data_IF_384258421747
#
_entry.id   IF_384258421747
#
_cell.length_a   1.000
_cell.length_b   1.000
_cell.length_c   1.000
_cell.angle_alpha   90.00
_cell.angle_beta   90.00
_cell.angle_gamma   90.00
#
_symmetry.space_group_name_H-M   'P 1'
#
loop_
_entity.id
_entity.type
_entity.pdbx_description
1 polymer ?
#
# COMPACT_ATOMS: atom_id res chain seq x y z
N UNK A 1 -16.55 -3.79 -8.77
CA UNK A 1 -16.51 -3.02 -9.72
C UNK A 1 -16.66 -1.50 -8.94
N UNK A 2 -15.35 -0.33 -8.17
CA UNK A 2 -15.79 0.56 -7.67
C UNK A 2 -14.67 1.45 -8.65
N UNK A 3 -15.95 3.00 -8.20
CA UNK A 3 -15.72 3.62 -9.20
C UNK A 3 -14.93 4.77 -8.50
N UNK A 4 -13.93 5.84 -8.66
CA UNK A 4 -13.36 6.87 -7.67
C UNK A 4 -13.14 7.67 -8.87
N UNK A 5 -12.86 8.50 -8.25
CA UNK A 5 -12.37 9.91 -9.33
C UNK A 5 -11.38 10.70 -9.41
N UNK A 6 -10.60 11.32 -10.64
CA UNK A 6 -9.36 11.78 -10.46
C UNK A 6 -9.41 13.12 -11.50
N UNK A 7 -9.18 14.13 -10.58
CA UNK A 7 -9.45 15.53 -10.94
C UNK A 7 -11.10 15.72 -11.35
N UNK A 8 -11.84 15.21 -10.62
CA UNK A 8 -13.16 15.11 -10.75
C UNK A 8 -13.99 14.37 -11.77
N UNK A 9 -13.05 13.48 -12.42
CA UNK A 9 -13.14 12.65 -14.25
C UNK A 9 -13.42 11.07 -13.25
N UNK A 10 -14.73 10.85 -13.32
CA UNK A 10 -14.83 8.78 -12.69
C UNK A 10 -13.50 8.19 -13.54
N UNK A 11 -12.97 7.02 -12.66
CA UNK A 11 -12.12 6.19 -13.36
C UNK A 11 -12.78 4.89 -12.65
N UNK A 12 -12.86 4.09 -13.31
CA UNK A 12 -12.99 2.60 -12.52
C UNK A 12 -11.87 1.66 -12.07
N UNK A 13 -12.30 1.53 -11.06
CA UNK A 13 -10.88 0.14 -10.38
C UNK A 13 -11.76 -1.49 -10.80
N UNK A 14 -10.55 -2.07 -10.77
CA UNK A 14 -10.44 -3.62 -11.62
C UNK A 14 -10.41 -4.15 -9.72
N UNK A 15 -11.37 -5.38 -9.77
CA UNK A 15 -11.16 -6.30 -8.49
C UNK A 15 -12.18 -5.38 -7.45
N UNK A 16 -11.75 -5.66 -6.20
CA UNK A 16 -12.44 -5.70 -4.98
C UNK A 16 -11.57 -5.32 -3.87
N UNK A 17 -11.57 -4.61 -3.27
CA UNK A 17 -10.97 -3.81 -2.13
C UNK A 17 -11.57 -4.68 -1.06
N UNK A 18 -10.15 -5.22 -0.04
CA UNK A 18 -10.85 -5.92 0.96
C UNK A 18 -11.75 -5.46 2.06
N UNK A 19 -12.89 -6.19 2.40
CA UNK A 19 -13.39 -5.36 3.83
C UNK A 19 -12.39 -5.63 5.02
N UNK A 20 -12.99 -4.90 6.31
CA UNK A 20 -13.00 -5.21 7.52
C UNK A 20 -13.36 -6.57 8.09
N UNK A 21 -12.45 -7.46 8.27
CA UNK A 21 -12.52 -8.85 8.98
C UNK A 21 -12.30 -9.76 7.86
N UNK A 22 -12.16 -9.56 6.77
CA UNK A 22 -11.87 -10.32 5.41
C UNK A 22 -10.40 -10.64 5.26
N UNK A 23 -10.06 -11.66 5.16
CA UNK A 23 -8.58 -12.29 4.80
C UNK A 23 -7.77 -11.21 3.82
N UNK A 24 -6.76 -10.87 3.81
CA UNK A 24 -5.92 -9.90 2.77
C UNK A 24 -5.86 -10.99 2.08
N UNK A 25 -5.89 -11.17 0.31
CA UNK A 25 -5.31 -11.95 -0.53
C UNK A 25 -3.77 -11.60 -0.48
N UNK A 26 -3.28 -12.84 -0.94
CA UNK A 26 -1.60 -12.72 -0.80
C UNK A 26 -1.05 -12.35 -1.89
N UNK A 27 -0.02 -11.36 -1.94
CA UNK A 27 0.88 -10.64 -3.54
C UNK A 27 2.40 -10.99 -2.87
N UNK A 28 3.06 -11.12 -4.52
CA UNK A 28 4.27 -11.63 -4.87
C UNK A 28 4.43 -9.85 -5.24
N UNK A 29 5.45 -8.76 -5.04
CA UNK A 29 5.92 -7.75 -5.47
C UNK A 29 6.94 -7.31 -5.46
N UNK A 30 7.74 -6.89 -6.16
CA UNK A 30 9.21 -6.41 -6.27
C UNK A 30 9.31 -5.72 -5.50
N UNK A 31 10.86 -5.88 -4.95
CA UNK A 31 11.53 -4.88 -3.52
C UNK A 31 12.42 -3.80 -4.78
N UNK A 32 12.98 -3.28 -3.64
CA UNK A 32 14.02 -1.81 -4.24
C UNK A 32 15.23 -3.00 -5.27
N UNK A 33 15.81 -4.23 -4.50
CA UNK A 33 16.89 -5.04 -4.66
C UNK A 33 16.20 -6.25 -5.23
N UNK A 34 14.96 -5.71 -6.41
CA UNK A 34 14.90 -6.42 -7.71
C UNK A 34 14.73 -8.05 -7.02
N UNK A 35 14.33 -8.17 -5.74
CA UNK A 35 13.94 -9.30 -4.74
C UNK A 35 12.23 -9.36 -4.48
N UNK A 36 11.85 -10.59 -4.74
CA UNK A 36 10.45 -10.79 -4.58
C UNK A 36 10.03 -10.65 -3.38
N UNK A 37 8.75 -9.90 -3.00
CA UNK A 37 8.20 -9.87 -1.28
C UNK A 37 7.01 -10.26 -1.20
N UNK A 38 6.20 -11.64 -0.81
CA UNK A 38 5.11 -11.83 -0.16
C UNK A 38 4.75 -11.29 1.40
N UNK A 39 3.55 -11.63 1.35
CA UNK A 39 2.75 -11.04 2.74
C UNK A 39 3.22 -12.20 4.04
N UNK A 40 3.69 -13.22 3.52
CA UNK A 40 4.42 -14.13 4.54
C UNK A 40 5.70 -13.84 5.01
N UNK A 41 6.75 -13.40 4.35
CA UNK A 41 7.69 -13.01 4.50
C UNK A 41 7.26 -11.45 5.73
N UNK A 42 6.78 -11.25 5.99
CA UNK A 42 5.86 -10.15 6.99
C UNK A 42 4.84 -10.99 8.35
N UNK A 43 4.76 -12.14 8.36
CA UNK A 43 4.40 -12.80 9.05
C UNK A 43 4.50 -12.59 10.20
N UNK A 44 3.50 -12.55 11.48
CA UNK A 44 3.82 -11.90 12.72
C UNK A 44 3.28 -11.03 12.94
N UNK A 45 3.43 -9.84 11.95
CA UNK A 45 3.77 -8.51 12.27
C UNK A 45 1.84 -8.06 12.01
N UNK A 46 2.03 -6.53 11.97
CA UNK A 46 0.89 -5.68 11.52
C UNK A 46 1.42 -5.28 10.48
N UNK A 47 0.54 -5.28 9.13
CA UNK A 47 0.87 -4.87 8.13
C UNK A 47 -0.07 -3.14 7.43
N UNK A 48 0.57 -2.52 7.13
CA UNK A 48 0.09 -1.25 6.59
C UNK A 48 0.48 -1.07 5.14
N UNK A 49 -0.18 -1.98 4.59
CA UNK A 49 -0.24 -1.70 3.16
C UNK A 49 -0.90 0.35 2.72
N UNK A 50 -0.21 0.97 2.07
CA UNK A 50 0.07 2.32 2.01
C UNK A 50 -0.26 2.25 0.03
N UNK A 51 -1.27 1.88 -0.49
CA UNK A 51 -0.96 2.51 -1.90
C UNK A 51 -1.35 3.57 -2.97
N UNK A 52 -0.32 3.61 -3.53
CA UNK A 52 -0.40 5.01 -4.06
C UNK A 52 -0.11 4.68 -5.57
N UNK A 53 -0.77 5.78 -6.31
CA UNK A 53 -0.20 5.51 -7.81
C UNK A 53 1.06 5.67 -8.08
N UNK A 54 1.85 6.31 -7.68
CA UNK A 54 2.96 7.06 -8.06
C UNK A 54 3.91 7.35 -6.71
N UNK A 55 4.96 6.76 -6.30
CA UNK A 55 5.94 7.23 -5.71
C UNK A 55 6.77 8.62 -6.05
N UNK A 56 7.21 8.98 -7.27
CA UNK A 56 7.77 9.62 -8.64
C UNK A 56 6.93 11.04 -8.42
N UNK A 57 6.65 11.40 -7.19
CA UNK A 57 5.69 12.63 -7.12
C UNK A 57 6.23 13.95 -5.74
N UNK A 58 5.80 14.82 -5.60
CA UNK A 58 6.53 15.57 -4.73
C UNK A 58 5.16 15.67 -3.67
N UNK A 59 4.64 15.36 -4.36
CA UNK A 59 2.99 15.80 -3.38
C UNK A 59 3.06 14.33 -2.51
N UNK A 60 3.14 13.19 -2.91
CA UNK A 60 2.87 12.06 -2.25
C UNK A 60 3.94 11.64 -1.22
N UNK A 61 5.01 12.08 -1.76
CA UNK A 61 6.22 11.87 -0.89
C UNK A 61 6.12 12.63 0.59
N UNK A 62 5.30 13.67 0.81
CA UNK A 62 5.20 14.50 2.29
C UNK A 62 4.21 13.70 3.22
N UNK A 63 3.08 13.25 2.73
CA UNK A 63 1.87 12.77 3.30
C UNK A 63 2.38 10.97 3.81
N UNK A 64 2.99 10.32 2.96
CA UNK A 64 3.85 9.60 2.59
C UNK A 64 4.91 9.37 4.07
N UNK A 65 5.70 10.25 4.07
CA UNK A 65 6.71 10.49 4.95
C UNK A 65 6.36 10.66 6.47
N UNK A 66 5.11 11.46 6.92
CA UNK A 66 4.31 11.76 8.06
C UNK A 66 3.71 10.41 8.76
N UNK A 67 2.92 9.83 7.71
CA UNK A 67 2.87 8.85 8.04
C UNK A 67 3.25 7.66 8.41
N UNK A 68 4.19 7.28 7.73
CA UNK A 68 5.42 6.46 7.91
C UNK A 68 6.00 6.66 9.10
N UNK A 69 6.21 7.97 9.35
CA UNK A 69 7.17 8.27 10.50
C UNK A 69 6.00 8.27 11.69
N UNK A 70 4.89 8.04 11.67
CA UNK A 70 3.54 7.80 12.83
C UNK A 70 3.51 6.35 13.65
N UNK A 71 3.62 5.72 12.04
CA UNK A 71 3.31 4.30 11.77
C UNK A 71 4.26 3.53 12.50
N UNK A 72 5.50 3.99 11.70
CA UNK A 72 6.91 3.16 12.41
C UNK A 72 7.17 3.65 13.83
N UNK A 73 7.11 4.04 14.81
CA UNK A 73 6.73 4.10 16.42
C UNK A 73 5.67 3.00 17.19
N UNK A 74 4.52 2.55 16.22
CA UNK A 74 3.87 1.56 16.67
C UNK A 74 4.56 0.13 16.69
N UNK A 75 4.58 -0.55 17.89
CA UNK A 75 4.57 -2.05 17.87
C UNK A 75 4.55 -2.98 16.86
N UNK A 76 5.67 -4.23 16.98
CA UNK A 76 5.15 -4.53 15.89
C UNK A 76 4.30 -4.49 14.51
N UNK A 77 4.49 -3.43 14.06
CA UNK A 77 4.29 -3.19 12.61
C UNK A 77 5.24 -2.77 11.45
N UNK A 78 4.67 -3.39 10.67
CA UNK A 78 5.80 -3.11 9.53
C UNK A 78 4.63 -2.16 8.25
N UNK A 79 5.34 -0.86 7.72
CA UNK A 79 4.38 -0.17 6.32
C UNK A 79 5.14 -1.06 4.73
N UNK A 80 4.17 -1.19 4.53
CA UNK A 80 4.57 -1.48 2.65
C UNK A 80 3.89 -0.51 2.02
N UNK A 81 4.67 0.30 1.46
CA UNK A 81 4.34 1.47 0.63
C UNK A 81 4.42 0.76 -0.80
N UNK A 82 3.32 0.51 -1.49
CA UNK A 82 3.13 -0.31 -3.00
C UNK A 82 2.84 1.05 -4.08
N UNK A 83 3.13 0.53 -5.23
CA UNK A 83 2.85 1.43 -6.07
C UNK A 83 3.28 0.97 -7.50
N UNK A 84 3.10 1.23 -8.33
CA UNK A 84 3.34 0.78 -10.11
C UNK A 84 4.48 1.55 -10.93
N UNK A 85 4.99 2.36 -9.39
CA UNK A 85 7.00 2.71 -10.65
C UNK A 85 7.60 1.38 -10.30
#
# INVERSE_FOLDING_TARGET
MTTVTLGGQPVTVAGQLPLAGQIAPDFSLAAQDLSDRTLNDYAGKRKILNIVPSLDTPTCATSTRKFNEKASALDNTVILVISAD
#
